data_IF_322375117327
#
_entry.id   IF_322375117327
#
_cell.length_a   1.000
_cell.length_b   1.000
_cell.length_c   1.000
_cell.angle_alpha   90.00
_cell.angle_beta   90.00
_cell.angle_gamma   90.00
#
_symmetry.space_group_name_H-M   'P 1'
#
loop_
_entity.id
_entity.type
_entity.pdbx_description
1 polymer ?
#
# COMPACT_ATOMS: atom_id res chain seq x y z
N UNK A 1 15.37 30.54 2.14
CA UNK A 1 14.32 29.11 2.70
C UNK A 1 13.29 29.26 3.40
N UNK A 2 12.48 28.69 3.23
CA UNK A 2 11.11 28.54 3.82
C UNK A 2 10.99 27.35 4.83
N UNK A 3 10.60 27.15 5.82
CA UNK A 3 10.61 25.89 6.82
C UNK A 3 9.12 26.26 7.36
N UNK A 4 8.76 25.10 6.67
CA UNK A 4 7.19 24.53 6.35
C UNK A 4 6.93 23.63 7.84
N UNK A 5 6.19 23.81 8.69
CA UNK A 5 5.79 22.48 9.65
C UNK A 5 4.21 22.48 9.46
N UNK A 6 3.65 21.24 9.28
CA UNK A 6 2.58 20.86 9.32
C UNK A 6 1.66 22.53 9.90
N UNK A 7 1.56 22.56 11.04
CA UNK A 7 1.20 23.46 11.78
C UNK A 7 0.71 24.91 11.37
N UNK A 8 1.84 25.61 10.63
CA UNK A 8 2.17 26.78 10.45
C UNK A 8 1.35 27.07 9.37
N UNK A 9 1.18 25.69 8.50
CA UNK A 9 0.13 25.81 7.23
C UNK A 9 -1.07 26.49 7.50
N UNK A 10 -1.91 26.44 8.57
CA UNK A 10 -3.31 26.84 9.43
C UNK A 10 -2.78 28.28 9.98
N UNK A 11 -1.73 28.48 10.13
CA UNK A 11 -1.70 29.84 11.19
C UNK A 11 -1.21 31.26 10.90
N UNK A 12 -0.81 31.53 9.39
CA UNK A 12 -0.03 32.86 8.75
C UNK A 12 -1.28 33.40 8.29
N UNK A 13 -1.27 34.48 8.82
CA UNK A 13 -2.16 36.12 8.21
C UNK A 13 -2.18 36.64 6.72
N UNK A 14 -0.68 35.72 6.27
CA UNK A 14 -0.71 36.04 4.72
C UNK A 14 -0.89 34.92 3.93
N UNK A 15 -1.25 34.74 3.37
CA UNK A 15 -1.69 33.37 2.08
C UNK A 15 -0.13 33.15 1.85
N UNK A 16 -0.06 31.88 2.31
CA UNK A 16 1.22 31.24 2.31
C UNK A 16 0.99 30.46 0.50
N UNK A 17 -0.20 29.97 0.39
CA UNK A 17 -0.67 29.72 -1.07
C UNK A 17 -0.26 30.50 -2.01
N UNK A 18 -0.05 32.06 -2.34
CA UNK A 18 -0.01 32.73 -2.61
C UNK A 18 1.54 32.97 -3.86
N UNK A 19 2.44 32.16 -2.15
CA UNK A 19 3.74 32.35 -2.78
C UNK A 19 4.70 30.98 -3.31
N UNK A 20 3.62 29.89 -2.61
CA UNK A 20 4.02 28.56 -3.15
C UNK A 20 3.98 28.37 -4.37
N UNK A 21 3.64 29.49 -5.38
CA UNK A 21 3.76 28.97 -6.88
C UNK A 21 5.27 29.66 -7.27
N UNK A 22 6.17 30.08 -6.04
CA UNK A 22 7.08 30.60 -6.46
C UNK A 22 8.24 29.74 -5.44
N UNK A 23 7.97 28.65 -5.07
CA UNK A 23 9.09 28.16 -4.39
C UNK A 23 9.35 26.94 -5.23
N UNK A 24 10.46 26.25 -5.41
CA UNK A 24 11.11 24.90 -6.00
C UNK A 24 11.14 24.09 -4.37
N UNK A 25 10.35 23.15 -4.13
CA UNK A 25 9.92 21.82 -3.58
C UNK A 25 11.79 20.88 -3.14
N UNK A 26 11.89 21.04 -2.17
CA UNK A 26 13.48 19.80 -2.47
C UNK A 26 12.99 18.79 -1.33
N UNK A 27 13.61 17.81 -2.67
CA UNK A 27 13.47 16.45 -1.79
C UNK A 27 14.06 16.22 -0.54
N UNK A 28 13.30 15.51 0.01
CA UNK A 28 13.90 15.38 1.58
C UNK A 28 15.30 13.88 1.46
N UNK A 29 16.28 14.76 1.90
CA UNK A 29 17.63 13.79 1.86
C UNK A 29 17.69 12.86 3.10
N UNK A 30 17.96 11.49 2.62
CA UNK A 30 17.90 10.42 4.06
C UNK A 30 19.40 10.60 4.74
N UNK A 31 18.59 10.76 6.30
CA UNK A 31 20.28 10.95 7.07
C UNK A 31 19.80 9.65 7.54
N UNK A 32 21.27 9.92 7.57
CA UNK A 32 21.88 8.23 8.30
C UNK A 32 21.15 7.88 9.46
N UNK A 33 20.58 6.98 10.32
CA UNK A 33 20.44 6.82 11.79
C UNK A 33 21.29 5.92 12.33
N UNK A 34 21.79 6.62 13.46
CA UNK A 34 22.89 5.69 13.99
C UNK A 34 22.28 5.48 15.28
N UNK A 35 22.65 3.96 15.61
CA UNK A 35 22.10 3.33 16.96
C UNK A 35 23.15 3.34 17.58
N UNK A 36 23.11 4.76 18.84
CA UNK A 36 24.23 5.66 19.02
C UNK A 36 24.88 4.33 20.47
N UNK A 37 23.38 3.93 21.19
CA UNK A 37 23.87 2.97 22.13
C UNK A 37 24.87 1.64 21.61
N UNK A 38 24.97 1.15 20.43
CA UNK A 38 25.99 0.56 19.67
C UNK A 38 27.37 0.72 19.36
N UNK A 39 27.76 2.45 19.21
CA UNK A 39 28.56 2.65 19.14
C UNK A 39 29.28 2.78 19.82
N UNK A 40 30.85 2.62 19.55
CA UNK A 40 32.11 3.34 20.33
C UNK A 40 32.38 5.00 20.38
N UNK A 41 32.22 4.78 19.49
CA UNK A 41 32.48 6.79 18.44
C UNK A 41 30.96 7.02 18.34
N UNK A 42 30.32 8.00 19.29
CA UNK A 42 28.99 8.71 19.14
C UNK A 42 29.38 9.95 18.11
N UNK A 43 28.56 9.84 16.79
CA UNK A 43 28.72 11.03 16.01
C UNK A 43 28.33 12.54 16.80
N UNK A 44 28.85 13.75 16.12
CA UNK A 44 28.37 14.74 16.67
C UNK A 44 27.02 14.88 16.95
N UNK A 45 26.37 15.78 17.86
CA UNK A 45 24.93 16.40 18.01
C UNK A 45 24.11 17.08 17.07
N UNK A 46 25.02 17.72 15.88
CA UNK A 46 24.21 18.26 14.89
C UNK A 46 23.87 16.88 13.77
N UNK A 47 24.51 16.23 14.40
CA UNK A 47 24.40 14.95 13.06
C UNK A 47 23.46 14.03 13.69
N UNK A 48 23.43 13.83 14.81
CA UNK A 48 22.37 13.03 15.69
C UNK A 48 20.61 13.44 16.26
N UNK A 49 20.66 15.19 16.55
CA UNK A 49 20.20 15.80 16.54
C UNK A 49 18.59 15.17 15.81
N UNK A 50 17.73 14.66 16.02
CA UNK A 50 16.16 14.80 15.56
C UNK A 50 15.64 16.32 15.43
N UNK A 51 16.10 17.47 14.32
CA UNK A 51 15.47 18.55 13.77
C UNK A 51 13.74 18.42 14.15
N UNK A 52 12.80 19.50 14.18
CA UNK A 52 11.21 19.30 13.72
C UNK A 52 11.38 18.67 12.23
N UNK A 53 10.12 17.67 12.10
CA UNK A 53 10.35 17.55 10.62
C UNK A 53 9.82 19.00 9.66
N UNK A 54 10.19 19.04 8.90
CA UNK A 54 9.50 20.06 7.88
C UNK A 54 9.63 20.05 6.68
N UNK A 55 8.86 20.64 6.04
CA UNK A 55 9.17 20.69 4.56
C UNK A 55 9.53 21.76 3.86
N UNK A 56 10.86 21.55 3.17
CA UNK A 56 11.58 22.63 2.83
C UNK A 56 11.71 22.90 1.46
N UNK A 57 11.49 24.63 1.25
CA UNK A 57 11.10 25.09 -0.19
C UNK A 57 12.27 26.19 -0.25
N UNK A 58 12.57 26.54 -1.62
CA UNK A 58 13.83 26.73 -1.75
C UNK A 58 13.22 27.83 -2.99
N UNK A 59 13.82 29.26 -3.38
CA UNK A 59 14.03 29.88 -4.38
C UNK A 59 15.45 30.95 -4.61
N UNK A 60 15.63 30.99 -5.35
CA UNK A 60 16.78 32.03 -5.42
C UNK A 60 16.16 33.00 -7.44
N UNK A 61 17.23 33.86 -7.48
CA UNK A 61 16.77 34.80 -8.72
C UNK A 61 16.69 33.81 -10.09
N UNK A 62 17.54 32.69 -9.53
CA UNK A 62 17.46 32.26 -10.88
C UNK A 62 15.85 31.14 -11.18
N UNK A 63 15.43 30.95 -10.45
CA UNK A 63 14.45 30.29 -10.01
C UNK A 63 13.10 31.11 -10.75
N UNK A 64 13.28 32.42 -9.85
CA UNK A 64 12.42 33.61 -10.25
C UNK A 64 12.48 34.54 -11.68
N UNK A 65 13.04 33.91 -12.21
CA UNK A 65 13.76 34.73 -13.53
C UNK A 65 13.49 33.79 -14.81
N UNK A 66 13.41 32.75 -14.75
CA UNK A 66 13.22 31.56 -15.17
C UNK A 66 11.38 31.01 -15.67
N UNK A 67 10.88 31.42 -16.67
CA UNK A 67 9.41 30.76 -17.01
C UNK A 67 9.69 29.31 -16.51
N UNK A 68 7.91 29.25 -15.75
CA UNK A 68 7.38 27.89 -15.64
C UNK A 68 6.78 27.35 -16.54
N UNK A 69 7.20 26.22 -17.27
CA UNK A 69 5.95 25.43 -17.81
C UNK A 69 4.70 25.11 -17.48
N UNK A 70 3.65 25.48 -17.59
CA UNK A 70 2.66 24.72 -16.37
C UNK A 70 1.92 23.77 -17.41
N UNK A 71 1.62 22.57 -17.23
CA UNK A 71 1.03 21.22 -17.28
C UNK A 71 -0.14 21.14 -16.78
N UNK A 72 -1.39 21.49 -17.46
CA UNK A 72 -2.77 21.56 -16.97
C UNK A 72 -3.17 20.30 -16.80
N UNK A 73 -3.07 19.19 -17.32
CA UNK A 73 -3.23 18.11 -17.23
C UNK A 73 -3.87 17.18 -16.26
N UNK A 74 -5.05 17.02 -16.27
CA UNK A 74 -5.63 15.96 -15.17
C UNK A 74 -5.18 14.56 -14.96
N UNK A 75 -3.90 14.87 -14.23
CA UNK A 75 -3.71 13.42 -14.02
C UNK A 75 -4.22 12.85 -12.75
N UNK A 76 -4.33 11.68 -13.01
CA UNK A 76 -5.11 11.15 -11.82
C UNK A 76 -4.77 10.25 -11.37
N UNK A 77 -4.52 9.45 -9.98
CA UNK A 77 -3.50 8.21 -9.67
C UNK A 77 -4.33 7.36 -8.89
N UNK A 78 -4.78 6.14 -9.10
CA UNK A 78 -5.26 5.53 -8.06
C UNK A 78 -4.81 4.09 -6.89
N UNK A 79 -5.13 4.78 -5.89
CA UNK A 79 -3.97 3.62 -4.83
C UNK A 79 -2.90 4.95 -4.61
N UNK A 80 -2.81 4.33 -2.94
CA UNK A 80 -1.72 5.07 -2.08
C UNK A 80 -0.78 4.54 -1.66
N UNK A 81 -0.08 3.46 -2.39
CA UNK A 81 0.82 2.25 -2.57
C UNK A 81 1.86 2.69 -2.64
N UNK A 82 3.42 2.27 -2.36
CA UNK A 82 4.92 2.65 -2.51
C UNK A 82 4.78 3.14 -4.57
N UNK A 83 3.94 2.29 -5.05
CA UNK A 83 4.10 2.96 -6.50
C UNK A 83 3.85 3.90 -6.88
N UNK A 84 2.54 4.56 -6.09
CA UNK A 84 2.08 5.28 -6.59
C UNK A 84 2.87 6.52 -5.48
N UNK A 85 3.41 6.75 -4.35
CA UNK A 85 3.85 7.48 -3.44
C UNK A 85 5.73 7.98 -4.51
N UNK A 86 6.00 7.16 -5.35
CA UNK A 86 7.41 6.61 -5.71
C UNK A 86 7.37 7.71 -6.73
N UNK A 87 5.72 7.24 -7.67
CA UNK A 87 5.83 7.97 -9.07
C UNK A 87 5.27 9.75 -8.84
N UNK A 88 4.32 9.96 -7.55
CA UNK A 88 4.62 10.91 -7.70
C UNK A 88 5.81 12.12 -7.05
N UNK A 89 6.15 11.43 -6.12
CA UNK A 89 8.18 11.74 -5.38
C UNK A 89 8.59 12.05 -6.57
N UNK A 90 8.83 11.73 -7.76
CA UNK A 90 9.70 11.80 -8.77
C UNK A 90 9.64 12.51 -9.95
N UNK A 91 7.88 12.74 -10.30
CA UNK A 91 7.34 13.41 -10.75
C UNK A 91 7.08 14.95 -10.26
N UNK A 92 7.52 15.38 -8.80
CA UNK A 92 7.49 16.37 -8.82
C UNK A 92 8.71 17.00 -8.17
N UNK A 93 9.57 16.04 -7.36
CA UNK A 93 10.95 16.74 -6.83
C UNK A 93 11.96 16.06 -8.25
N UNK A 94 11.94 16.28 -9.30
CA UNK A 94 12.71 15.89 -9.78
C UNK A 94 13.87 16.90 -10.40
N UNK A 95 14.73 17.35 -10.10
CA UNK A 95 15.74 18.24 -10.27
C UNK A 95 16.40 18.47 -11.74
N UNK A 96 16.06 17.58 -12.61
CA UNK A 96 15.95 17.93 -13.98
C UNK A 96 15.32 19.11 -14.47
N UNK A 97 13.84 19.45 -13.71
CA UNK A 97 12.41 20.29 -13.96
C UNK A 97 12.19 20.89 -13.31
N UNK A 98 12.97 21.97 -12.80
CA UNK A 98 12.64 23.17 -11.54
C UNK A 98 11.73 24.07 -12.24
N UNK A 99 11.55 23.87 -14.07
CA UNK A 99 10.98 24.82 -14.49
C UNK A 99 9.48 24.36 -15.07
N UNK A 100 9.51 23.15 -14.79
CA UNK A 100 7.90 22.39 -15.13
C UNK A 100 6.94 21.97 -13.89
N UNK A 101 5.93 22.29 -13.98
CA UNK A 101 4.83 22.34 -13.36
C UNK A 101 3.63 21.72 -13.52
N UNK A 102 3.07 20.49 -12.76
CA UNK A 102 1.96 20.10 -13.26
C UNK A 102 0.82 20.19 -11.83
N UNK A 103 0.03 21.36 -12.74
CA UNK A 103 -1.49 21.71 -11.83
C UNK A 103 -2.28 21.23 -11.07
N UNK A 104 -2.58 19.83 -12.12
CA UNK A 104 -3.94 19.24 -11.81
C UNK A 104 -3.56 17.39 -11.33
N UNK A 105 -2.46 17.41 -10.30
CA UNK A 105 -2.55 16.18 -9.84
C UNK A 105 -3.48 15.96 -8.76
N UNK A 106 -3.96 14.49 -8.56
CA UNK A 106 -4.74 14.11 -8.04
C UNK A 106 -4.68 12.67 -7.61
N UNK A 107 -4.44 12.15 -5.93
CA UNK A 107 -4.82 11.13 -5.71
C UNK A 107 -5.48 10.63 -5.11
N UNK A 108 -6.03 9.58 -5.38
CA UNK A 108 -7.41 8.78 -5.09
C UNK A 108 -7.26 7.27 -4.06
N UNK A 109 -7.24 7.46 -2.62
CA UNK A 109 -7.01 6.54 -1.97
C UNK A 109 -8.35 5.88 -1.08
N UNK A 110 -8.49 4.85 -0.42
CA UNK A 110 -9.45 4.68 0.81
C UNK A 110 -9.08 5.68 2.32
N UNK A 111 -8.14 5.83 2.09
CA UNK A 111 -7.62 6.30 3.97
C UNK A 111 -6.75 7.44 3.82
N UNK A 112 -6.81 8.30 2.00
CA UNK A 112 -5.62 9.05 1.80
C UNK A 112 -4.30 8.72 1.76
N UNK A 113 -3.07 9.75 1.77
CA UNK A 113 -1.91 9.47 2.63
C UNK A 113 -1.34 8.44 3.65
N UNK A 114 -0.56 7.51 3.07
CA UNK A 114 -0.09 6.72 4.54
C UNK A 114 0.59 7.58 5.15
N UNK A 115 0.25 7.03 6.84
CA UNK A 115 0.89 7.53 7.65
C UNK A 115 0.68 9.00 7.82
N UNK A 116 0.02 9.47 7.90
CA UNK A 116 -0.75 11.20 7.98
C UNK A 116 -1.25 11.36 9.45
N UNK A 117 -2.15 9.73 9.93
CA UNK A 117 -2.68 9.89 11.76
C UNK A 117 -1.64 9.98 12.37
N UNK A 118 -2.47 9.74 13.41
CA UNK A 118 -1.78 9.68 14.69
C UNK A 118 -0.87 8.11 14.68
N UNK A 119 0.45 8.06 14.88
CA UNK A 119 1.09 6.76 15.02
C UNK A 119 0.38 5.85 16.45
N UNK A 120 -0.13 4.27 16.09
CA UNK A 120 -0.38 3.72 16.66
C UNK A 120 0.91 2.52 17.16
N UNK A 121 1.36 2.57 17.78
CA UNK A 121 2.72 1.67 18.00
C UNK A 121 2.18 0.41 17.48
N UNK A 122 1.55 -0.21 18.39
CA UNK A 122 1.10 -2.08 17.60
C UNK A 122 0.82 -1.89 15.90
N UNK A 123 -0.10 -0.75 16.02
CA UNK A 123 -0.70 -0.54 14.33
C UNK A 123 0.03 -0.71 13.08
N UNK A 124 0.87 0.07 13.34
CA UNK A 124 2.31 0.13 12.73
C UNK A 124 3.07 -0.83 12.66
N UNK A 125 3.23 -1.38 13.44
CA UNK A 125 4.48 -2.91 13.41
C UNK A 125 3.38 -3.91 12.86
N UNK A 126 1.99 -4.09 12.58
CA UNK A 126 1.34 -4.97 12.22
C UNK A 126 1.55 -5.40 10.73
N UNK A 127 2.49 -4.13 9.68
CA UNK A 127 2.76 -4.43 8.35
C UNK A 127 4.36 -4.19 8.29
N UNK A 128 4.96 -5.56 7.66
CA UNK A 128 6.49 -5.03 7.10
C UNK A 128 6.69 -3.09 6.98
N UNK A 129 7.80 -3.00 7.55
CA UNK A 129 7.96 -1.58 7.16
C UNK A 129 9.75 -2.00 5.78
N UNK A 130 8.80 -1.23 4.81
CA UNK A 130 9.22 -0.57 3.49
C UNK A 130 10.30 0.33 3.35
N UNK A 131 10.92 0.87 4.29
CA UNK A 131 11.75 1.55 4.20
C UNK A 131 11.96 3.11 4.20
N UNK A 132 11.30 3.58 2.97
CA UNK A 132 11.66 5.29 2.64
C UNK A 132 10.24 5.81 3.08
N UNK A 133 9.07 5.47 2.57
CA UNK A 133 7.85 6.17 2.91
C UNK A 133 7.42 6.46 4.61
N UNK A 134 8.37 6.43 5.69
CA UNK A 134 7.87 6.86 6.96
C UNK A 134 7.23 7.73 7.47
N UNK A 135 6.64 7.92 8.40
CA UNK A 135 6.21 9.07 8.72
C UNK A 135 6.66 10.52 8.65
N UNK A 136 7.96 10.90 9.36
CA UNK A 136 8.73 11.77 9.37
C UNK A 136 9.22 11.81 7.66
N UNK A 137 9.21 10.92 6.56
CA UNK A 137 9.84 11.19 5.61
C UNK A 137 8.79 11.65 4.57
N UNK A 138 7.48 11.31 4.84
CA UNK A 138 6.16 11.77 4.50
C UNK A 138 6.09 13.47 4.76
N UNK A 139 6.06 13.77 6.10
CA UNK A 139 6.15 15.04 6.57
C UNK A 139 6.95 15.81 6.05
N UNK A 140 8.04 15.55 6.05
CA UNK A 140 9.27 16.40 4.84
C UNK A 140 9.24 16.69 3.53
N UNK A 141 8.01 15.41 3.18
CA UNK A 141 8.16 15.42 1.39
C UNK A 141 7.01 16.26 1.15
N UNK A 142 5.93 16.40 2.17
CA UNK A 142 4.61 17.19 1.94
C UNK A 142 3.85 17.27 0.97
N UNK A 143 3.63 15.83 0.43
CA UNK A 143 3.06 15.63 -1.02
C UNK A 143 1.57 16.37 -1.27
N UNK A 144 1.38 16.50 -0.14
CA UNK A 144 -0.59 17.17 0.13
C UNK A 144 -0.23 18.87 -0.20
N UNK A 145 0.85 19.37 -0.45
CA UNK A 145 0.72 20.44 -1.32
C UNK A 145 0.81 20.71 -2.33
N UNK A 146 1.20 19.69 -3.14
CA UNK A 146 1.22 19.53 -4.63
C UNK A 146 0.20 18.79 -5.44
N UNK A 147 -0.16 18.12 -4.49
CA UNK A 147 -1.34 16.68 -4.89
C UNK A 147 -3.17 17.05 -4.14
N UNK A 148 -4.03 16.82 -5.06
CA UNK A 148 -5.08 17.08 -4.75
C UNK A 148 -5.58 15.40 -3.79
N UNK A 149 -5.81 15.27 -2.28
CA UNK A 149 -6.15 13.73 -2.11
C UNK A 149 -7.69 13.33 -1.89
N UNK A 150 -7.95 12.59 -2.55
CA UNK A 150 -9.61 12.68 -2.82
C UNK A 150 -9.63 10.78 -1.96
N UNK A 151 -10.73 11.06 -1.18
CA UNK A 151 -11.13 9.90 -0.27
C UNK A 151 -12.36 9.18 -0.92
N UNK A 152 -11.64 7.95 -1.79
CA UNK A 152 -13.15 6.87 -1.88
C UNK A 152 -12.30 5.35 -2.92
N UNK A 153 -12.97 5.07 -3.30
CA UNK A 153 -12.69 3.83 -4.31
C UNK A 153 -13.24 3.86 -5.39
N UNK A 154 -12.85 3.94 -6.81
CA UNK A 154 -13.29 3.91 -8.16
C UNK A 154 -13.96 2.68 -8.26
N UNK A 155 -15.53 2.34 -8.54
CA UNK A 155 -15.98 1.79 -8.90
C UNK A 155 -16.53 1.83 -10.43
N UNK A 156 -16.55 2.84 -11.06
CA UNK A 156 -16.63 2.70 -12.55
C UNK A 156 -15.71 3.74 -13.11
N UNK A 157 -15.11 3.08 -14.33
CA UNK A 157 -14.18 4.19 -15.19
C UNK A 157 -14.89 4.12 -17.03
N UNK A 158 -15.02 5.24 -17.34
CA UNK A 158 -15.64 5.57 -18.11
C UNK A 158 -15.04 6.05 -19.64
N UNK A 159 -14.28 5.04 -20.09
CA UNK A 159 -13.36 5.57 -21.17
C UNK A 159 -13.53 6.13 -22.65
N UNK A 160 -14.79 6.35 -22.60
CA UNK A 160 -15.16 7.31 -23.70
C UNK A 160 -15.17 8.76 -23.53
N UNK A 161 -15.39 8.72 -22.02
CA UNK A 161 -15.61 10.67 -21.74
C UNK A 161 -14.21 10.52 -21.03
N UNK A 162 -13.44 9.64 -20.46
CA UNK A 162 -12.69 9.68 -19.71
C UNK A 162 -13.13 10.21 -18.16
N UNK A 163 -13.62 9.60 -17.77
CA UNK A 163 -14.16 9.75 -16.36
C UNK A 163 -14.12 8.71 -15.12
N UNK A 164 -13.89 8.94 -13.90
CA UNK A 164 -14.13 7.56 -13.41
C UNK A 164 -15.28 7.96 -12.16
N UNK A 165 -16.15 7.19 -11.93
CA UNK A 165 -17.50 6.99 -10.81
C UNK A 165 -16.03 6.95 -9.42
N UNK A 166 -16.75 7.60 -8.60
CA UNK A 166 -16.38 7.37 -6.99
C UNK A 166 -17.08 7.20 -6.13
N UNK A 167 -16.75 5.66 -5.43
CA UNK A 167 -18.06 5.52 -4.38
C UNK A 167 -19.92 5.41 -4.93
N UNK A 168 -20.05 5.12 -6.26
CA UNK A 168 -20.92 4.84 -7.16
C UNK A 168 -22.07 6.64 -7.13
N UNK A 169 -21.47 7.40 -6.94
CA UNK A 169 -21.81 8.62 -6.61
C UNK A 169 -20.78 10.03 -7.45
N UNK A 170 -19.78 10.30 -6.86
CA UNK A 170 -18.84 11.42 -7.49
C UNK A 170 -18.40 10.58 -8.77
N UNK A 171 -18.40 11.53 -9.94
CA UNK A 171 -17.66 11.59 -11.32
C UNK A 171 -16.98 12.53 -11.25
N UNK A 172 -15.51 12.16 -11.56
CA UNK A 172 -14.27 12.88 -11.38
C UNK A 172 -13.55 12.64 -13.32
N UNK A 173 -13.35 13.91 -13.74
CA UNK A 173 -13.15 13.82 -15.03
C UNK A 173 -11.51 13.34 -15.10
N UNK A 174 -10.44 12.40 -16.12
CA UNK A 174 -9.00 13.07 -16.20
C UNK A 174 -8.83 12.45 -17.97
N UNK A 175 -7.12 13.91 -17.71
CA UNK A 175 -6.70 13.52 -19.32
C UNK A 175 -5.63 12.17 -19.29
N UNK A 176 -5.36 11.84 -18.41
CA UNK A 176 -4.21 10.56 -17.51
C UNK A 176 -4.66 9.76 -17.13
N UNK A 177 -5.05 8.55 -16.26
CA UNK A 177 -5.42 7.59 -15.42
C UNK A 177 -4.38 6.65 -14.62
N UNK A 178 -4.02 6.87 -14.02
CA UNK A 178 -2.72 5.96 -13.25
C UNK A 178 -3.41 4.67 -12.47
N UNK A 179 -3.72 3.59 -12.76
CA UNK A 179 -4.12 2.71 -11.76
C UNK A 179 -2.89 1.93 -10.87
N UNK A 180 -2.87 2.56 -10.40
CA UNK A 180 -1.78 1.87 -9.11
C UNK A 180 -2.47 0.76 -7.72
N UNK A 181 -3.47 0.03 -8.28
CA UNK A 181 -3.88 -0.12 -7.31
C UNK A 181 -3.68 -1.36 -6.84
N UNK A 182 -2.79 -1.90 -7.09
CA UNK A 182 -2.10 -3.03 -6.19
C UNK A 182 -2.56 -4.59 -6.10
N UNK A 183 -2.38 -5.65 -5.51
CA UNK A 183 -3.26 -6.22 -4.19
C UNK A 183 -3.28 -6.49 -3.27
N UNK A 184 -4.45 -7.37 -2.95
CA UNK A 184 -4.97 -6.93 -1.19
C UNK A 184 -5.07 -8.68 -0.37
N UNK A 185 -5.12 -9.04 0.14
CA UNK A 185 -5.59 -10.09 1.13
C UNK A 185 -7.29 -9.79 0.96
N UNK A 186 -7.68 -11.13 0.48
CA UNK A 186 -9.53 -11.12 -0.03
C UNK A 186 -9.74 -11.80 1.64
N UNK A 187 -11.05 -12.22 1.34
CA UNK A 187 -11.42 -13.10 2.35
C UNK A 187 -11.37 -14.02 1.81
N UNK A 188 -10.86 -14.90 3.21
CA UNK A 188 -10.89 -16.59 2.79
C UNK A 188 -11.75 -17.47 2.29
N UNK A 189 -11.58 -18.22 1.57
CA UNK A 189 -12.65 -19.13 0.32
C UNK A 189 -12.35 -19.84 1.31
N UNK A 190 -13.39 -20.82 2.01
CA UNK A 190 -13.42 -22.58 2.51
C UNK A 190 -12.93 -23.11 1.30
N UNK A 191 -11.76 -23.43 1.45
CA UNK A 191 -11.31 -24.86 0.34
C UNK A 191 -12.72 -25.85 0.75
N UNK A 192 -13.22 -26.38 -0.80
CA UNK A 192 -13.55 -27.21 -0.85
C UNK A 192 -12.74 -28.73 -0.98
N UNK A 193 -12.01 -28.60 -0.28
CA UNK A 193 -10.71 -29.73 -0.02
C UNK A 193 -12.34 -30.98 0.69
N UNK A 194 -12.30 -31.96 -0.02
CA UNK A 194 -13.16 -32.90 0.38
C UNK A 194 -11.99 -33.69 1.76
N UNK A 195 -11.83 -33.07 2.92
CA UNK A 195 -11.43 -34.31 4.23
C UNK A 195 -11.96 -35.56 4.34
N UNK A 196 -11.68 -36.67 3.45
CA UNK A 196 -12.08 -37.79 4.15
C UNK A 196 -12.45 -38.04 5.01
N UNK A 197 -13.64 -38.29 5.33
CA UNK A 197 -13.87 -38.96 6.62
C UNK A 197 -13.70 -39.62 7.49
N UNK A 198 -13.24 -40.71 6.73
CA UNK A 198 -12.97 -42.30 6.69
C UNK A 198 -11.43 -42.32 7.14
N UNK A 199 -10.57 -41.11 7.03
CA UNK A 199 -9.14 -40.74 7.18
C UNK A 199 -9.15 -40.53 8.49
N UNK A 200 -10.20 -39.90 9.43
CA UNK A 200 -10.30 -39.32 10.46
C UNK A 200 -10.94 -40.47 11.60
N UNK A 201 -9.87 -41.55 11.47
CA UNK A 201 -10.50 -42.60 12.89
C UNK A 201 -10.20 -42.01 14.14
N UNK A 202 -9.58 -40.69 14.78
CA UNK A 202 -9.42 -40.11 16.09
C UNK A 202 -10.16 -39.14 16.05
N UNK A 203 -10.96 -39.06 17.26
CA UNK A 203 -11.28 -38.17 18.04
C UNK A 203 -11.85 -36.95 18.04
N UNK A 204 -11.92 -36.99 16.95
CA UNK A 204 -11.86 -34.65 16.16
C UNK A 204 -13.75 -35.14 15.22
N UNK A 205 -14.53 -34.55 16.10
CA UNK A 205 -15.78 -34.48 14.99
C UNK A 205 -15.75 -33.19 13.90
N UNK A 206 -15.13 -33.53 13.22
CA UNK A 206 -14.82 -33.18 11.61
C UNK A 206 -16.11 -32.73 10.82
N UNK A 207 -17.25 -33.43 11.04
CA UNK A 207 -18.57 -33.68 10.78
C UNK A 207 -19.40 -32.80 10.56
N UNK A 208 -19.12 -31.96 12.08
CA UNK A 208 -20.32 -30.88 12.37
C UNK A 208 -19.40 -29.76 11.75
N UNK A 209 -18.01 -29.45 11.35
CA UNK A 209 -17.82 -28.06 10.73
C UNK A 209 -17.85 -28.59 9.38
N UNK A 210 -17.92 -29.13 8.55
CA UNK A 210 -18.29 -29.55 6.80
C UNK A 210 -19.31 -29.10 6.57
N UNK A 211 -20.30 -28.91 7.68
CA UNK A 211 -21.71 -28.71 6.95
C UNK A 211 -22.09 -27.49 6.06
N UNK A 212 -22.06 -26.86 4.72
CA UNK A 212 -22.00 -26.24 3.73
C UNK A 212 -22.17 -24.63 4.50
N UNK A 213 -20.76 -24.10 3.87
CA UNK A 213 -20.79 -22.88 3.82
C UNK A 213 -20.89 -21.57 4.91
N UNK A 214 -19.71 -20.88 5.49
CA UNK A 214 -19.86 -19.21 5.81
C UNK A 214 -19.90 -18.72 4.91
N UNK A 215 -21.05 -18.51 4.64
CA UNK A 215 -20.96 -17.52 3.09
C UNK A 215 -20.66 -16.25 3.82
N UNK A 216 -20.66 -16.05 5.45
CA UNK A 216 -20.42 -14.60 6.13
C UNK A 216 -19.13 -14.60 6.47
N UNK A 217 -18.44 -13.66 6.28
CA UNK A 217 -17.55 -13.22 7.19
C UNK A 217 -17.69 -12.62 8.42
N UNK A 218 -17.55 -13.32 9.47
CA UNK A 218 -17.27 -12.86 10.50
C UNK A 218 -16.45 -11.95 11.03
N UNK A 219 -17.32 -10.56 11.94
CA UNK A 219 -17.02 -9.83 12.08
C UNK A 219 -15.21 -10.09 12.93
N UNK A 220 -14.96 -10.80 13.61
CA UNK A 220 -13.72 -10.81 14.19
C UNK A 220 -12.80 -12.22 13.03
N UNK A 221 -13.08 -11.79 11.32
CA UNK A 221 -12.08 -12.34 10.51
C UNK A 221 -11.32 -10.88 10.34
N UNK A 222 -10.03 -10.11 10.39
CA UNK A 222 -9.11 -9.29 9.90
C UNK A 222 -8.41 -9.62 8.64
N UNK A 223 -8.75 -8.75 7.67
CA UNK A 223 -7.72 -8.44 6.83
C UNK A 223 -6.60 -7.14 6.70
N UNK A 224 -5.47 -7.05 7.21
CA UNK A 224 -5.03 -6.00 7.05
C UNK A 224 -3.71 -5.76 6.05
N UNK A 225 -4.47 -4.77 4.83
CA UNK A 225 -3.85 -4.30 3.73
C UNK A 225 -2.71 -3.41 4.23
N UNK A 226 -4.06 -2.05 5.29
CA UNK A 226 -3.53 -1.20 5.52
C UNK A 226 -2.92 -0.31 6.88
N UNK A 227 -2.22 0.31 7.43
CA UNK A 227 -1.90 0.43 8.66
C UNK A 227 -3.51 0.72 9.09
N UNK A 228 -4.17 1.55 8.71
CA UNK A 228 -5.81 1.95 9.43
C UNK A 228 -6.95 0.69 9.52
N UNK A 229 -6.50 -0.41 8.54
CA UNK A 229 -7.12 -2.15 8.98
C UNK A 229 -6.25 -2.35 9.95
N UNK A 230 -5.26 -2.02 10.15
CA UNK A 230 -4.73 -2.67 11.88
C UNK A 230 -5.09 -2.36 12.98
N UNK A 231 -5.09 -0.64 13.00
CA UNK A 231 -5.60 0.36 14.29
C UNK A 231 -7.21 -0.50 14.34
N UNK A 232 -8.19 -0.17 13.15
CA UNK A 232 -9.61 -0.64 13.61
C UNK A 232 -9.84 -2.15 13.69
N UNK A 233 -8.73 -3.48 13.04
CA UNK A 233 -9.06 -4.55 14.03
C UNK A 233 -8.36 -4.54 15.46
N UNK A 234 -7.30 -4.06 15.80
CA UNK A 234 -7.17 -4.46 17.49
C UNK A 234 -7.92 -3.22 18.24
N UNK A 235 -8.90 -1.87 17.62
CA UNK A 235 -9.97 -1.45 18.21
C UNK A 235 -10.92 -1.87 18.49
N UNK A 236 -11.31 -3.06 17.16
CA UNK A 236 -12.42 -4.46 17.36
C UNK A 236 -11.76 -5.37 18.51
N UNK A 237 -10.98 -5.67 18.52
CA UNK A 237 -10.17 -7.18 18.97
C UNK A 237 -10.44 -6.79 20.61
N UNK A 238 -9.87 -5.46 20.83
CA UNK A 238 -10.30 -4.65 22.46
C UNK A 238 -11.85 -4.95 23.15
N UNK A 239 -12.57 -4.37 21.87
CA UNK A 239 -14.19 -4.44 22.23
C UNK A 239 -14.52 -6.02 22.48
N UNK A 240 -14.02 -6.79 21.28
CA UNK A 240 -13.98 -8.04 21.57
C UNK A 240 -13.53 -8.96 23.17
N UNK A 241 -12.94 -8.77 23.51
CA UNK A 241 -11.87 -9.33 24.59
C UNK A 241 -12.64 -8.85 25.66
N UNK A 242 -13.53 -7.17 25.82
CA UNK A 242 -14.08 -6.51 27.05
C UNK A 242 -15.48 -7.36 26.86
N UNK A 243 -15.91 -7.14 26.14
CA UNK A 243 -17.02 -7.43 26.09
C UNK A 243 -17.77 -9.42 26.12
N UNK A 244 -16.26 -10.35 26.09
CA UNK A 244 -16.15 -11.64 25.90
C UNK A 244 -16.12 -12.01 26.81
N UNK A 245 -16.71 -12.37 27.77
CA UNK A 245 -16.07 -14.30 29.09
C UNK A 245 -15.61 -15.27 28.17
N UNK A 246 -15.65 -14.95 26.81
CA UNK A 246 -15.47 -16.49 25.91
C UNK A 246 -13.35 -16.64 26.41
N UNK A 247 -13.07 -18.02 26.54
CA UNK A 247 -12.14 -18.77 26.21
C UNK A 247 -11.87 -18.49 24.42
N UNK A 248 -10.68 -18.49 23.95
CA UNK A 248 -10.81 -18.67 22.84
C UNK A 248 -9.03 -18.33 22.16
N UNK A 249 -8.39 -18.68 21.33
CA UNK A 249 -7.41 -17.75 20.82
C UNK A 249 -7.21 -17.52 19.57
N UNK A 250 -6.72 -15.97 20.04
CA UNK A 250 -6.05 -15.39 18.40
C UNK A 250 -5.49 -15.82 17.38
N UNK A 251 -5.74 -16.07 16.13
CA UNK A 251 -5.60 -17.18 15.38
C UNK A 251 -4.71 -16.33 14.29
N UNK A 252 -3.22 -16.56 14.06
CA UNK A 252 -2.95 -15.65 13.20
C UNK A 252 -2.16 -16.39 11.85
N UNK A 253 -2.83 -16.82 10.49
CA UNK A 253 -2.91 -17.60 9.52
C UNK A 253 -2.45 -17.02 8.18
N UNK A 254 -1.23 -17.48 7.91
CA UNK A 254 -0.84 -17.40 6.59
C UNK A 254 0.25 -17.71 6.03
N UNK A 255 1.22 -17.44 5.37
CA UNK A 255 2.57 -18.34 4.82
C UNK A 255 3.47 -16.85 4.14
N UNK A 256 3.52 -15.84 4.86
CA UNK A 256 4.37 -14.56 4.62
C UNK A 256 4.60 -14.20 6.08
N UNK A 257 5.96 -12.93 5.99
CA UNK A 257 6.17 -12.48 6.99
C UNK A 257 5.27 -11.54 7.83
N UNK A 258 4.22 -11.21 7.32
CA UNK A 258 3.20 -10.42 7.60
C UNK A 258 2.65 -11.31 9.23
N UNK A 259 2.95 -12.83 9.05
CA UNK A 259 2.31 -13.59 10.42
C UNK A 259 3.28 -12.95 11.73
N UNK A 260 4.46 -12.51 11.47
CA UNK A 260 5.10 -12.62 12.52
C UNK A 260 5.02 -10.88 12.66
N UNK A 261 5.00 -10.15 11.75
CA UNK A 261 4.87 -8.74 12.02
C UNK A 261 3.74 -8.17 12.78
N UNK A 262 2.11 -8.92 12.40
CA UNK A 262 0.73 -9.16 13.12
C UNK A 262 1.17 -9.84 14.78
N UNK A 263 2.09 -10.83 14.99
CA UNK A 263 1.41 -11.62 15.96
C UNK A 263 3.28 -10.76 16.98
N UNK A 264 4.05 -9.94 16.43
CA UNK A 264 5.06 -8.98 17.25
C UNK A 264 3.91 -7.76 17.45
N UNK A 265 2.72 -7.16 16.63
CA UNK A 265 1.89 -6.20 16.98
C UNK A 265 1.40 -6.66 18.20
N UNK A 266 0.44 -7.80 17.84
CA UNK A 266 -0.68 -8.18 19.18
C UNK A 266 0.43 -8.32 20.58
N UNK A 267 1.29 -8.70 20.43
CA UNK A 267 2.56 -8.61 21.70
C UNK A 267 2.40 -7.25 22.47
N UNK A 268 2.94 -6.52 21.27
CA UNK A 268 2.95 -5.15 21.63
C UNK A 268 1.67 -4.75 22.12
N UNK A 269 0.11 -4.93 21.24
CA UNK A 269 -0.48 -4.61 22.21
C UNK A 269 -0.42 -5.11 23.59
N UNK A 270 -0.44 -5.59 23.80
CA UNK A 270 -0.82 -6.83 25.41
C UNK A 270 -1.40 -7.67 25.41
N UNK A 271 -1.52 -8.84 24.34
CA UNK A 271 -1.66 -9.99 24.25
C UNK A 271 -0.82 -11.01 24.61
N UNK A 272 -1.60 -11.73 25.70
CA UNK A 272 -0.30 -12.55 26.13
C UNK A 272 -0.10 -13.68 25.11
N UNK A 273 1.21 -14.19 24.56
CA UNK A 273 1.49 -14.97 24.33
C UNK A 273 0.87 -16.40 23.89
N UNK A 274 0.44 -16.79 25.23
CA UNK A 274 -0.42 -17.74 25.43
C UNK A 274 -2.00 -18.46 24.80
N UNK A 275 -2.12 -16.68 24.53
CA UNK A 275 -3.44 -16.56 23.74
C UNK A 275 -3.54 -16.46 22.37
N UNK A 276 -2.04 -16.47 21.96
CA UNK A 276 -2.06 -16.33 19.85
C UNK A 276 -1.76 -17.95 19.68
N UNK A 277 -2.29 -18.14 18.53
CA UNK A 277 -1.59 -19.32 18.09
C UNK A 277 -1.76 -19.03 16.10
N UNK A 278 -0.25 -19.25 15.86
CA UNK A 278 0.22 -19.06 15.01
C UNK A 278 -0.31 -20.15 13.90
N UNK A 279 -0.89 -20.31 12.47
CA UNK A 279 -1.04 -21.00 11.60
C UNK A 279 -0.18 -21.21 10.54
N UNK A 280 0.56 -21.84 9.48
CA UNK A 280 1.52 -21.71 8.34
C UNK A 280 0.73 -22.70 7.54
N UNK A 281 0.67 -22.07 6.42
CA UNK A 281 0.44 -23.15 5.48
C UNK A 281 1.24 -24.01 4.81
N UNK A 282 2.96 -23.77 5.42
CA UNK A 282 3.57 -24.43 4.22
C UNK A 282 4.48 -25.56 5.87
N UNK A 283 5.08 -26.25 5.14
CA UNK A 283 5.93 -27.40 6.12
C UNK A 283 7.25 -26.89 6.50
N UNK A 284 7.30 -25.99 6.08
CA UNK A 284 8.50 -25.35 6.02
C UNK A 284 8.31 -23.32 6.31
N UNK A 285 8.31 -22.38 7.49
CA UNK A 285 8.57 -21.28 7.41
C UNK A 285 9.38 -20.76 6.41
N UNK A 286 8.86 -20.05 5.63
CA UNK A 286 9.89 -19.72 4.48
C UNK A 286 9.38 -18.09 4.25
N UNK A 287 10.69 -17.24 5.52
CA UNK A 287 10.67 -15.76 5.44
C UNK A 287 10.96 -15.65 4.13
N UNK A 288 10.06 -15.18 3.36
CA UNK A 288 10.26 -14.27 2.15
C UNK A 288 10.90 -15.16 0.75
N UNK A 289 11.10 -16.33 0.54
CA UNK A 289 11.76 -17.02 -0.47
C UNK A 289 12.74 -17.03 -1.02
N UNK A 290 13.80 -16.80 0.93
CA UNK A 290 15.36 -16.72 0.78
C UNK A 290 15.03 -18.23 1.58
N UNK A 291 15.98 -19.73 0.68
CA UNK A 291 15.71 -20.82 1.14
C UNK A 291 17.08 -20.63 2.12
N UNK A 292 17.50 -19.75 2.46
CA UNK A 292 19.17 -19.78 2.83
C UNK A 292 19.66 -19.26 4.19
N UNK A 293 18.37 -19.35 5.14
CA UNK A 293 18.96 -18.75 6.51
C UNK A 293 17.69 -19.27 7.72
N UNK A 294 17.80 -20.80 7.60
CA UNK A 294 17.35 -21.66 9.21
C UNK A 294 17.36 -20.79 10.20
N UNK A 295 18.79 -20.33 10.55
CA UNK A 295 19.08 -19.88 11.99
C UNK A 295 18.08 -18.61 12.43
N UNK A 296 17.54 -17.56 11.53
CA UNK A 296 16.88 -16.66 11.30
C UNK A 296 15.87 -17.25 12.11
N UNK A 297 15.03 -17.79 11.45
CA UNK A 297 13.73 -18.41 11.78
C UNK A 297 13.57 -19.14 12.56
N UNK A 298 14.81 -20.29 12.84
CA UNK A 298 14.91 -20.89 13.90
C UNK A 298 14.74 -19.92 15.50
N UNK A 299 15.58 -19.06 15.31
CA UNK A 299 15.96 -17.68 16.40
C UNK A 299 14.31 -17.21 16.28
N UNK A 300 13.40 -16.35 15.90
CA UNK A 300 12.41 -16.08 15.39
C UNK A 300 11.00 -17.01 16.38
N UNK A 301 11.55 -18.31 15.87
CA UNK A 301 10.55 -19.43 16.50
C UNK A 301 10.69 -19.68 17.85
N UNK A 302 11.51 -19.71 18.24
CA UNK A 302 12.38 -20.05 19.58
C UNK A 302 11.79 -18.82 19.96
N UNK A 303 12.07 -17.53 19.96
CA UNK A 303 12.05 -16.67 20.82
C UNK A 303 10.29 -16.13 21.03
N UNK A 304 9.06 -16.34 20.07
CA UNK A 304 7.82 -16.55 20.08
C UNK A 304 7.13 -17.99 21.19
N UNK A 305 8.13 -19.03 20.43
CA UNK A 305 7.90 -19.91 21.99
C UNK A 305 8.35 -19.98 23.40
N UNK A 306 9.56 -19.10 23.95
CA UNK A 306 9.35 -18.59 24.94
C UNK A 306 9.04 -17.93 25.61
N UNK A 307 8.03 -16.51 24.53
CA UNK A 307 6.58 -15.95 24.69
C UNK A 307 5.46 -16.41 24.87
N UNK A 308 5.18 -18.11 24.75
CA UNK A 308 4.01 -19.09 25.03
C UNK A 308 3.66 -18.68 23.87
N UNK A 309 4.25 -18.33 22.57
CA UNK A 309 3.15 -18.45 21.17
C UNK A 309 3.11 -20.10 20.46
N UNK A 310 2.04 -20.10 20.54
CA UNK A 310 1.92 -21.77 19.95
C UNK A 310 2.44 -21.19 18.07
N UNK A 311 2.76 -22.09 17.51
CA UNK A 311 2.86 -22.23 16.06
C UNK A 311 2.39 -24.12 15.77
N UNK A 312 1.87 -24.07 14.44
CA UNK A 312 1.32 -24.98 13.63
C UNK A 312 1.96 -24.77 12.17
N UNK A 313 2.64 -26.07 11.65
CA UNK A 313 3.05 -25.65 10.24
C UNK A 313 1.85 -26.89 9.46
N UNK A 314 2.42 -26.36 8.28
CA UNK A 314 2.10 -27.41 7.13
C UNK A 314 0.56 -27.68 7.75
N UNK A 315 -0.14 -26.44 7.66
CA UNK A 315 -1.81 -26.53 7.69
C UNK A 315 -2.49 -25.33 7.39
N UNK A 316 -3.54 -26.10 6.92
CA UNK A 316 -4.36 -24.93 5.62
C UNK A 316 -5.40 -24.97 6.19
N UNK A 317 -6.22 -23.70 6.17
CA UNK A 317 -7.45 -23.22 6.48
C UNK A 317 -8.79 -23.82 5.92
N UNK A 318 -9.28 -24.34 6.30
CA UNK A 318 -10.55 -25.58 5.89
C UNK A 318 -11.74 -24.43 5.91
N UNK A 319 -12.39 -24.18 7.10
CA UNK A 319 -13.78 -23.48 7.30
C UNK A 319 -13.66 -23.13 8.86
N UNK A 320 -14.86 -22.86 9.15
CA UNK A 320 -15.19 -21.86 10.59
C UNK A 320 -16.44 -22.16 10.95
N UNK A 321 -16.70 -22.49 12.22
CA UNK A 321 -17.82 -21.86 12.96
C UNK A 321 -18.10 -20.61 12.69
N UNK A 322 -19.25 -20.04 12.68
CA UNK A 322 -20.00 -18.75 12.88
C UNK A 322 -21.32 -18.99 14.30
N UNK A 323 -21.04 -17.85 15.17
CA UNK A 323 -22.09 -17.56 15.86
C UNK A 323 -22.32 -16.26 16.41
N UNK A 324 -23.50 -15.79 16.79
CA UNK A 324 -23.91 -14.46 16.33
C UNK A 324 -22.98 -13.55 15.89
N UNK A 325 -23.08 -13.70 14.34
CA UNK A 325 -21.85 -12.95 13.46
C UNK A 325 -19.91 -12.86 13.47
N UNK A 326 -20.04 -13.71 14.84
CA UNK A 326 -18.78 -13.80 15.71
C UNK A 326 -18.09 -15.59 14.90
N UNK A 327 -16.17 -15.70 14.72
CA UNK A 327 -16.46 -16.97 14.61
C UNK A 327 -15.88 -17.61 16.01
N UNK A 328 -15.58 -18.72 15.79
CA UNK A 328 -15.72 -19.13 17.49
C UNK A 328 -15.10 -20.42 17.32
N UNK A 329 -15.15 -21.17 16.06
CA UNK A 329 -14.10 -22.88 15.74
C UNK A 329 -13.60 -22.24 14.17
N UNK A 330 -12.69 -22.98 14.35
CA UNK A 330 -11.56 -22.83 12.54
C UNK A 330 -11.05 -24.32 12.80
N UNK A 331 -11.07 -24.55 11.97
CA UNK A 331 -10.39 -25.79 11.18
C UNK A 331 -9.44 -25.84 10.41
N UNK A 332 -8.52 -26.51 10.55
CA UNK A 332 -7.38 -26.41 9.74
C UNK A 332 -6.90 -28.26 9.13
N UNK A 333 -6.60 -28.42 8.38
CA UNK A 333 -6.38 -29.67 7.39
C UNK A 333 -4.85 -29.54 7.10
N UNK A 334 -4.07 -30.81 7.02
CA UNK A 334 -2.52 -31.01 6.99
C UNK A 334 -2.82 -32.65 6.18
N UNK A 335 -1.81 -32.79 5.34
CA UNK A 335 -1.65 -33.59 4.39
C UNK A 335 -1.03 -35.32 5.48
N UNK A 336 -0.65 -34.44 6.36
CA UNK A 336 0.83 -35.39 6.87
C UNK A 336 -0.18 -35.93 8.48
N UNK A 337 -1.19 -35.58 8.93
CA UNK A 337 -1.62 -35.67 10.04
C UNK A 337 -2.83 -35.92 10.26
N UNK A 338 -3.80 -35.48 11.50
CA UNK A 338 -4.78 -35.52 11.78
C UNK A 338 -5.16 -33.95 11.80
N UNK A 339 -6.35 -33.57 11.15
CA UNK A 339 -7.06 -32.45 11.20
C UNK A 339 -7.21 -31.00 12.66
N UNK A 340 -6.88 -29.77 12.21
CA UNK A 340 -6.74 -29.06 13.87
C UNK A 340 -7.90 -28.31 13.85
N UNK A 341 -8.50 -28.68 15.06
CA UNK A 341 -10.06 -27.32 15.22
C UNK A 341 -8.99 -26.71 16.57
N UNK A 342 -9.49 -25.21 16.63
CA UNK A 342 -9.11 -24.43 17.16
C UNK A 342 -10.51 -23.36 17.89
N UNK A 343 -10.69 -23.03 18.79
CA UNK A 343 -11.34 -22.11 19.63
C UNK A 343 -11.02 -20.73 19.68
N UNK A 344 -11.61 -20.25 18.70
CA UNK A 344 -11.32 -18.85 18.11
C UNK A 344 -11.85 -17.81 18.51
N UNK A 345 -11.08 -16.99 19.14
CA UNK A 345 -11.41 -15.37 19.47
C UNK A 345 -11.24 -14.35 18.88
N UNK A 346 -10.58 -14.74 17.50
CA UNK A 346 -10.21 -13.55 16.08
C UNK A 346 -9.03 -14.45 15.24
N UNK A 347 -9.43 -14.08 14.26
CA UNK A 347 -8.62 -14.43 13.36
C UNK A 347 -8.09 -13.56 12.32
N UNK A 348 -6.72 -12.94 12.44
CA UNK A 348 -5.80 -12.36 11.45
C UNK A 348 -5.59 -13.58 10.10
N UNK A 349 -5.92 -13.29 9.12
CA UNK A 349 -5.49 -14.11 7.87
C UNK A 349 -4.86 -13.28 6.59
N UNK A 350 -3.30 -13.83 6.60
CA UNK A 350 -2.79 -13.76 5.23
C UNK A 350 -2.36 -14.50 4.48
N UNK A 351 -3.94 -14.60 3.40
CA UNK A 351 -4.14 -15.58 2.50
C UNK A 351 -3.55 -15.19 1.34
N UNK A 352 -3.99 -15.62 0.11
CA UNK A 352 -3.88 -14.90 -0.91
C UNK A 352 -4.42 -13.42 -0.77
N UNK A 353 -3.27 -12.74 -1.97
CA UNK A 353 -3.61 -11.72 -2.30
C UNK A 353 -3.95 -11.52 -3.57
N UNK A 354 -5.25 -10.60 -4.14
CA UNK A 354 -5.46 -10.15 -5.27
C UNK A 354 -6.09 -8.84 -5.44
N UNK A 355 -6.85 -8.55 -6.59
CA UNK A 355 -7.39 -7.26 -7.23
C UNK A 355 -8.42 -7.36 -6.38
N UNK A 356 -8.95 -6.36 -5.77
CA UNK A 356 -10.01 -6.30 -4.96
C UNK A 356 -11.50 -6.47 -6.16
N UNK A 357 -12.26 -6.92 -5.38
CA UNK A 357 -13.60 -7.06 -6.56
C UNK A 357 -14.04 -5.73 -6.64
N UNK A 358 -14.70 -4.71 -6.26
CA UNK A 358 -14.66 -3.40 -6.71
C UNK A 358 -14.17 -2.94 -8.02
N UNK A 359 -12.48 -2.83 -7.67
CA UNK A 359 -11.69 -2.80 -8.33
C UNK A 359 -11.61 -3.71 -9.68
N UNK A 360 -11.94 -4.54 -9.74
CA UNK A 360 -11.98 -5.73 -10.74
C UNK A 360 -13.52 -5.46 -11.47
N UNK A 361 -14.21 -5.65 -10.91
CA UNK A 361 -15.32 -4.91 -11.63
C UNK A 361 -15.23 -3.54 -12.38
N UNK A 362 -14.57 -2.67 -12.15
CA UNK A 362 -14.75 -1.46 -12.82
C UNK A 362 -13.64 -1.74 -13.68
N UNK A 363 -12.25 -2.33 -14.14
CA UNK A 363 -11.43 -2.18 -14.95
C UNK A 363 -11.92 -3.20 -15.60
N UNK A 364 -12.88 -4.59 -15.42
CA UNK A 364 -13.72 -5.00 -16.39
C UNK A 364 -14.19 -4.36 -17.12
N UNK A 365 -15.44 -3.92 -16.42
CA UNK A 365 -16.90 -3.07 -16.48
C UNK A 365 -16.50 -2.18 -17.57
N UNK A 366 -15.29 -1.39 -17.93
CA UNK A 366 -14.70 -0.95 -18.45
C UNK A 366 -13.53 -1.40 -19.76
N UNK A 367 -13.72 -2.85 -20.33
CA UNK A 367 -12.88 -2.84 -20.87
C UNK A 367 -11.61 -3.25 -21.06
N UNK A 368 -10.72 -3.10 -19.59
CA UNK A 368 -9.58 -2.81 -19.76
C UNK A 368 -9.29 -4.40 -19.52
N UNK A 369 -7.89 -4.89 -20.29
CA UNK A 369 -7.46 -6.36 -20.24
C UNK A 369 -7.16 -6.48 -19.01
N UNK A 370 -7.58 -7.40 -18.08
CA UNK A 370 -7.34 -8.31 -17.03
C UNK A 370 -6.86 -10.00 -17.27
N UNK A 371 -6.05 -10.71 -17.32
CA UNK A 371 -5.80 -11.59 -16.89
C UNK A 371 -4.59 -11.91 -15.58
N UNK A 372 -5.52 -12.27 -14.22
CA UNK A 372 -4.64 -12.02 -12.87
C UNK A 372 -3.38 -10.87 -12.42
N UNK A 373 -4.36 -9.50 -12.99
CA UNK A 373 -3.23 -8.41 -13.37
C UNK A 373 -3.76 -7.77 -14.88
N UNK A 374 -3.86 -6.46 -14.44
CA UNK A 374 -3.87 -5.28 -15.50
C UNK A 374 -2.88 -5.63 -16.56
N UNK A 375 -3.43 -5.87 -17.74
CA UNK A 375 -2.25 -6.29 -18.68
C UNK A 375 -1.80 -4.68 -19.02
N UNK A 376 0.04 -4.69 -19.20
CA UNK A 376 0.51 -3.65 -19.61
C UNK A 376 1.08 -3.61 -20.87
N UNK A 377 1.60 -2.79 -21.65
CA UNK A 377 2.89 -2.56 -22.46
C UNK A 377 4.27 -2.46 -21.79
N UNK A 378 5.19 -2.52 -22.68
CA UNK A 378 6.47 -1.91 -22.00
C UNK A 378 6.62 -0.46 -21.45
N UNK A 379 5.79 0.04 -21.75
CA UNK A 379 5.30 1.65 -21.42
C UNK A 379 4.31 1.93 -19.73
N UNK A 380 4.38 0.77 -20.14
CA UNK A 380 3.28 0.99 -18.63
C UNK A 380 1.42 1.01 -19.13
N UNK A 381 1.80 1.62 -20.34
CA UNK A 381 -0.01 1.88 -20.49
C UNK A 381 -1.09 0.08 -20.64
N UNK A 382 -2.04 0.12 -20.46
CA UNK A 382 -3.14 -0.73 -20.97
C UNK A 382 -3.44 -0.32 -22.38
N UNK A 383 -4.59 -1.43 -22.61
CA UNK A 383 -5.42 -1.41 -24.04
C UNK A 383 -5.76 0.12 -24.49
N UNK A 384 -5.48 1.32 -23.28
CA UNK A 384 -6.07 2.59 -23.63
C UNK A 384 -5.03 3.12 -23.29
N UNK A 385 -5.23 4.43 -24.86
CA UNK A 385 -3.68 5.08 -24.58
C UNK A 385 -3.20 6.28 -23.62
N UNK A 386 -4.60 6.26 -23.04
CA UNK A 386 -4.86 7.52 -21.69
C UNK A 386 -5.01 7.00 -20.38
N UNK A 387 -4.36 5.28 -20.02
CA UNK A 387 -4.46 4.83 -19.32
C UNK A 387 -3.83 3.90 -18.55
N UNK A 388 -2.81 4.02 -17.74
CA UNK A 388 -1.51 3.69 -17.38
C UNK A 388 -1.93 3.04 -15.84
N UNK A 389 -0.71 1.27 -15.87
CA UNK A 389 -1.20 1.07 -15.01
C UNK A 389 0.56 0.78 -14.33
N UNK A 390 0.76 0.39 -13.18
CA UNK A 390 2.08 -0.01 -12.50
C UNK A 390 1.54 -0.54 -11.19
N UNK A 391 2.82 -1.45 -10.86
CA UNK A 391 3.09 -2.20 -9.31
C UNK A 391 2.44 -3.64 -9.16
N UNK A 392 2.09 -4.17 -8.13
CA UNK A 392 2.42 -5.65 -8.49
C UNK A 392 0.96 -6.26 -8.72
N UNK A 393 -0.24 -5.18 -9.19
CA UNK A 393 -1.35 -5.89 -9.74
C UNK A 393 -1.37 -5.86 -11.34
N UNK A 394 -0.33 -5.69 -11.81
CA UNK A 394 -0.08 -5.53 -13.37
C UNK A 394 0.89 -6.44 -13.70
N UNK A 395 0.72 -7.63 -15.09
CA UNK A 395 1.44 -8.40 -15.78
C UNK A 395 1.92 -7.57 -17.03
N UNK A 396 2.91 -7.94 -17.90
CA UNK A 396 3.16 -7.46 -18.95
C UNK A 396 2.05 -7.94 -20.26
N UNK A 397 1.78 -7.70 -21.09
CA UNK A 397 1.32 -8.22 -22.55
C UNK A 397 2.50 -9.58 -22.65
N UNK A 398 1.79 -10.83 -22.96
CA UNK A 398 2.05 -11.84 -23.92
C UNK A 398 3.55 -11.52 -24.87
N UNK A 399 3.38 -10.66 -25.33
CA UNK A 399 4.34 -10.46 -26.54
C UNK A 399 5.94 -9.68 -25.67
N UNK A 400 6.05 -9.22 -24.43
CA UNK A 400 6.89 -8.86 -23.43
C UNK A 400 7.38 -10.06 -22.69
N UNK A 401 7.02 -11.23 -23.43
CA UNK A 401 7.08 -13.10 -22.67
C UNK A 401 7.68 -13.39 -21.50
N UNK A 402 8.59 -12.27 -20.66
CA UNK A 402 9.49 -12.78 -19.39
C UNK A 402 7.92 -13.18 -18.00
N UNK A 403 7.60 -13.42 -17.21
CA UNK A 403 6.73 -13.32 -16.41
C UNK A 403 7.94 -13.00 -15.23
N UNK A 404 9.02 -13.49 -15.01
CA UNK A 404 10.04 -12.53 -14.22
C UNK A 404 9.96 -11.28 -14.02
N UNK A 405 9.99 -10.79 -15.66
CA UNK A 405 9.67 -9.05 -15.37
C UNK A 405 8.52 -8.74 -14.91
N UNK A 406 7.54 -9.08 -14.42
CA UNK A 406 6.52 -8.75 -13.79
C UNK A 406 7.10 -7.59 -12.79
N UNK A 407 6.18 -6.55 -12.37
CA UNK A 407 6.05 -5.50 -11.42
C UNK A 407 6.26 -6.10 -10.09
N UNK A 408 5.63 -7.48 -9.63
CA UNK A 408 5.53 -8.31 -8.60
C UNK A 408 6.80 -8.51 -7.77
N UNK A 409 7.93 -8.66 -8.81
CA UNK A 409 9.06 -9.53 -8.48
C UNK A 409 9.87 -7.98 -8.09
N UNK A 410 9.45 -6.63 -8.51
CA UNK A 410 10.36 -5.55 -8.27
C UNK A 410 9.78 -4.82 -6.93
N UNK A 411 10.76 -3.79 -6.73
CA UNK A 411 10.62 -2.81 -5.82
C UNK A 411 9.53 -2.15 -6.69
N UNK A 412 8.73 -1.95 -5.53
CA UNK A 412 7.16 -0.77 -6.13
C UNK A 412 7.95 0.43 -6.24
N UNK A 413 8.73 1.12 -5.33
CA UNK A 413 9.61 2.16 -5.26
C UNK A 413 10.04 2.65 -6.59
N UNK A 414 10.94 1.61 -6.98
CA UNK A 414 11.64 1.49 -8.85
C UNK A 414 10.65 1.65 -9.50
N UNK A 415 9.71 0.52 -9.48
CA UNK A 415 8.51 0.79 -10.09
C UNK A 415 8.02 2.22 -10.55
N UNK A 416 7.16 2.83 -9.40
CA UNK A 416 7.19 4.16 -9.66
C UNK A 416 7.63 5.24 -10.25
N UNK A 417 9.05 5.19 -9.65
CA UNK A 417 9.82 6.22 -10.36
C UNK A 417 9.81 5.50 -12.00
N UNK A 418 10.71 4.31 -12.65
CA UNK A 418 9.98 4.52 -13.72
C UNK A 418 8.87 5.01 -14.42
N UNK A 419 7.54 4.29 -13.74
CA UNK A 419 6.50 5.06 -14.24
C UNK A 419 6.35 6.34 -14.39
N UNK A 420 7.14 7.35 -13.63
CA UNK A 420 6.96 8.94 -13.74
C UNK A 420 8.12 8.82 -14.73
N UNK A 421 9.22 8.08 -15.29
CA UNK A 421 9.94 8.48 -15.94
C UNK A 421 9.61 8.44 -17.46
N UNK A 422 8.74 7.28 -17.72
CA UNK A 422 7.97 7.24 -18.70
C UNK A 422 6.83 8.10 -19.52
N UNK A 423 5.95 8.38 -17.95
CA UNK A 423 4.93 9.50 -18.59
C UNK A 423 5.76 11.00 -18.63
N UNK A 424 6.98 11.05 -18.21
CA UNK A 424 7.88 12.33 -18.65
C UNK A 424 8.16 12.43 -20.03
N UNK A 425 8.84 11.18 -20.82
CA UNK A 425 9.43 11.38 -21.95
C UNK A 425 8.31 11.51 -23.25
N UNK A 426 6.48 11.21 -22.66
CA UNK A 426 5.71 11.46 -23.72
C UNK A 426 5.19 12.95 -23.46
N UNK A 427 5.26 13.85 -22.06
CA UNK A 427 4.80 14.90 -21.70
C UNK A 427 5.35 15.88 -21.92
N UNK A 428 6.81 16.09 -21.33
CA UNK A 428 7.31 16.87 -21.66
C UNK A 428 8.78 17.17 -22.52
N UNK A 429 8.39 18.70 -23.13
CA UNK A 429 8.92 19.02 -23.91
C UNK A 429 10.16 19.05 -24.33
N UNK A 430 10.98 18.41 -25.28
CA UNK A 430 11.93 18.31 -25.42
C UNK A 430 13.14 19.62 -25.53
N UNK A 431 14.57 19.48 -25.10
CA UNK A 431 15.08 20.79 -24.79
C UNK A 431 15.33 21.61 -26.01
N UNK A 432 15.07 21.24 -27.11
CA UNK A 432 15.44 21.96 -28.01
C UNK A 432 13.55 22.19 -28.59
N UNK A 433 12.78 21.90 -28.16
CA UNK A 433 10.97 22.07 -28.30
C UNK A 433 11.31 23.74 -26.97
N UNK A 434 11.98 23.57 -26.25
CA UNK A 434 11.73 24.95 -25.34
C UNK A 434 12.56 25.54 -25.64
N UNK A 435 13.55 26.09 -26.41
CA UNK A 435 14.61 26.76 -27.25
C UNK A 435 12.92 28.09 -27.94
N UNK A 436 12.58 27.10 -28.74
CA UNK A 436 11.34 27.57 -30.06
C UNK A 436 10.57 27.94 -29.57
N UNK A 437 10.12 27.14 -27.65
CA UNK A 437 8.82 27.65 -27.64
C UNK A 437 9.24 28.94 -26.73
N UNK A 438 10.10 29.31 -26.42
CA UNK A 438 10.50 30.87 -25.73
C UNK A 438 10.76 31.50 -26.93
N UNK A 439 11.10 31.05 -27.96
CA UNK A 439 11.65 31.98 -28.93
C UNK A 439 10.41 32.78 -30.00
N UNK A 440 8.89 32.22 -29.67
CA UNK A 440 7.66 32.15 -30.54
C UNK A 440 7.07 33.25 -29.31
N UNK A 441 7.77 34.84 -29.79
CA UNK A 441 6.77 35.79 -29.87
C UNK A 441 6.23 35.78 -30.91
N UNK A 442 5.13 34.87 -31.35
CA UNK A 442 4.21 35.19 -31.98
C UNK A 442 3.35 36.79 -31.71
N UNK A 443 3.58 37.60 -32.44
CA UNK A 443 2.44 38.46 -32.67
C UNK A 443 0.74 38.16 -32.97
N UNK A 444 0.42 37.87 -31.83
CA UNK A 444 -1.23 37.41 -32.07
C UNK A 444 -2.19 38.82 -32.00
N UNK A 445 -1.24 39.94 -32.54
CA UNK A 445 -2.25 41.23 -32.78
C UNK A 445 -2.75 41.02 -33.98
N UNK A 446 -4.11 40.95 -33.92
CA UNK A 446 -5.24 41.20 -34.96
C UNK A 446 -4.78 42.15 -36.14
N UNK A 447 -4.53 42.06 -37.56
CA UNK A 447 -3.84 42.63 -38.29
C UNK A 447 -4.87 43.27 -38.19
N UNK A 448 -4.95 44.96 -38.92
CA UNK A 448 -6.62 45.44 -39.44
C UNK A 448 -6.02 45.21 -41.08
N UNK A 449 -7.65 44.34 -41.10
CA UNK A 449 -7.65 44.28 -43.15
C UNK A 449 -7.27 45.34 -43.52
N UNK A 450 -6.38 45.68 -44.46
CA UNK A 450 -6.37 46.57 -45.61
C UNK A 450 -7.26 46.83 -46.41
#
# INVERSE_FOLDING_TARGET
>A
YCLLTTDLITKTDISLATVMSELCPVRPRNRIQYHVDSLDVVPEESVTNKDIDYALFVTNETHLSVPKLELNYRIVVVGSSNTALSFLEHLIFNSSNDHIRYNNLTLISIHGLPKTFLSHQAGDMMLPHTGLYTRDYMARLSLQTHVNILYGVVTVINRQEKMICLNDQHWLRYDYLYLFTGVQYCKPMPATAHVDADICQKSVDVREIHTREARELGENIFLINTTADAVIALGTLKKIVLASKKSGKIIVHGGCINIYTCTQSLLTFGVPGHKIVIVENSETCRLCGLDTNTTIEKTIIRSLQELGVVIYHGYHLVNWKVKNSQIHKVLFHTDFGSPLIIDCLALFYYGRRVTSAKTYSALVGSGIVYNDGIIINSRFRTNDQFIYAAGPGTKYSGRYQNAQANHSYFSSREVGRLASEMFRKVMEPKPREMEDAQSTNVDLLPKMSD
#
